data_IF_662051468264
#
_entry.id   IF_662051468264
#
_cell.length_a   1.000
_cell.length_b   1.000
_cell.length_c   1.000
_cell.angle_alpha   90.00
_cell.angle_beta   90.00
_cell.angle_gamma   90.00
#
_symmetry.space_group_name_H-M   'P 1'
#
loop_
_entity.id
_entity.type
_entity.pdbx_description
1 polymer ?
#
# COMPACT_ATOMS: atom_id res chain seq x y z
N UNK A 1 -11.31 -13.94 30.82
CA UNK A 1 -12.43 -13.81 30.00
C UNK A 1 -12.41 -15.00 29.03
N UNK A 2 -13.96 -15.08 28.39
CA UNK A 2 -14.33 -15.91 28.00
C UNK A 2 -14.90 -15.55 26.18
N UNK A 3 -14.87 -15.79 25.34
CA UNK A 3 -15.05 -15.42 24.24
C UNK A 3 -15.58 -16.49 23.57
N UNK A 4 -16.86 -16.68 22.61
CA UNK A 4 -17.43 -17.58 22.28
C UNK A 4 -18.09 -17.39 21.30
N UNK A 5 -17.59 -18.15 19.80
CA UNK A 5 -17.72 -17.64 18.56
C UNK A 5 -19.28 -18.34 17.94
N UNK A 6 -20.34 -17.75 18.08
CA UNK A 6 -21.42 -18.32 17.41
C UNK A 6 -21.79 -17.95 16.45
N UNK A 7 -20.67 -17.43 15.14
CA UNK A 7 -21.03 -16.71 13.86
C UNK A 7 -22.23 -18.21 13.15
N UNK A 8 -21.94 -19.47 13.32
CA UNK A 8 -22.27 -20.34 12.40
C UNK A 8 -23.82 -21.21 13.39
N UNK A 9 -23.57 -20.32 14.26
CA UNK A 9 -24.98 -20.76 14.81
C UNK A 9 -26.65 -19.79 14.87
N UNK A 10 -26.78 -20.42 13.15
CA UNK A 10 -28.14 -19.42 13.03
C UNK A 10 -29.28 -20.42 12.28
N UNK A 11 -30.71 -19.98 12.51
CA UNK A 11 -31.59 -20.27 11.04
C UNK A 11 -31.74 -18.73 10.53
N UNK A 12 -32.53 -19.16 9.01
CA UNK A 12 -32.86 -18.40 8.12
C UNK A 12 -34.20 -18.26 8.73
N UNK A 13 -34.68 -16.68 8.17
CA UNK A 13 -35.98 -16.56 8.61
C UNK A 13 -36.84 -16.53 7.23
N UNK A 14 -37.70 -16.97 7.49
CA UNK A 14 -39.01 -17.07 5.98
C UNK A 14 -38.88 -16.01 5.40
N UNK A 15 -38.92 -14.46 6.49
CA UNK A 15 -39.32 -13.36 5.77
C UNK A 15 -38.16 -12.46 6.94
N UNK A 16 -37.48 -11.51 5.96
CA UNK A 16 -36.63 -10.79 6.55
C UNK A 16 -37.28 -9.52 7.32
N UNK A 17 -36.62 -9.19 8.40
CA UNK A 17 -37.04 -8.33 9.72
C UNK A 17 -36.53 -7.64 9.47
N UNK A 18 -36.91 -5.92 8.54
CA UNK A 18 -35.74 -5.32 8.01
C UNK A 18 -34.19 -5.79 7.17
N UNK A 19 -33.57 -5.02 8.14
CA UNK A 19 -32.22 -6.20 7.42
C UNK A 19 -31.92 -7.28 8.44
N UNK A 20 -32.80 -7.94 9.19
CA UNK A 20 -32.35 -9.30 10.11
C UNK A 20 -32.87 -10.26 8.72
N UNK A 21 -31.59 -11.30 8.81
CA UNK A 21 -32.55 -12.16 7.87
C UNK A 21 -32.31 -13.76 8.40
N UNK A 22 -32.14 -13.77 9.89
CA UNK A 22 -31.61 -14.87 10.68
C UNK A 22 -31.80 -14.68 12.37
N UNK A 23 -32.23 -15.64 12.86
CA UNK A 23 -32.13 -15.24 14.59
C UNK A 23 -31.30 -17.17 14.77
N UNK A 24 -31.48 -16.61 16.56
CA UNK A 24 -30.77 -17.91 17.22
C UNK A 24 -31.94 -18.58 17.07
N UNK A 25 -31.56 -19.99 17.53
CA UNK A 25 -32.84 -20.96 17.18
C UNK A 25 -32.93 -21.31 19.22
N UNK A 26 -33.64 -22.02 19.76
CA UNK A 26 -33.37 -22.45 21.16
C UNK A 26 -32.16 -23.24 21.18
N UNK A 27 -32.35 -24.30 20.36
CA UNK A 27 -30.66 -25.23 20.67
C UNK A 27 -29.53 -24.22 20.74
N UNK A 28 -29.50 -23.27 19.65
CA UNK A 28 -28.06 -22.94 19.77
C UNK A 28 -28.27 -21.77 20.82
N UNK A 29 -28.95 -21.09 21.35
CA UNK A 29 -29.09 -20.50 23.11
C UNK A 29 -28.57 -21.36 23.75
N UNK A 30 -29.25 -22.75 23.63
CA UNK A 30 -28.76 -23.57 24.75
C UNK A 30 -27.26 -23.90 24.78
N UNK A 31 -27.17 -24.31 23.44
CA UNK A 31 -25.47 -24.92 23.06
C UNK A 31 -24.51 -23.43 23.98
N UNK A 32 -24.92 -21.84 23.24
CA UNK A 32 -24.38 -21.15 24.00
C UNK A 32 -24.34 -21.15 25.33
N UNK A 33 -25.53 -21.39 26.14
CA UNK A 33 -24.79 -21.32 27.62
C UNK A 33 -24.71 -22.29 28.25
N UNK A 34 -24.71 -23.53 27.55
CA UNK A 34 -23.51 -24.48 28.09
C UNK A 34 -22.42 -24.47 27.85
N UNK A 35 -21.79 -23.99 26.83
CA UNK A 35 -20.72 -23.84 26.57
C UNK A 35 -19.92 -22.39 27.47
N UNK A 36 -20.67 -21.84 27.95
CA UNK A 36 -20.26 -20.12 28.97
C UNK A 36 -20.26 -20.88 30.17
N UNK A 37 -21.24 -21.91 30.67
CA UNK A 37 -21.34 -22.18 32.04
C UNK A 37 -20.10 -23.29 32.10
N UNK A 38 -19.42 -24.37 31.48
CA UNK A 38 -18.36 -25.02 30.83
C UNK A 38 -17.05 -24.18 31.33
N UNK A 39 -17.10 -23.22 30.99
CA UNK A 39 -16.13 -22.24 30.91
C UNK A 39 -14.36 -22.69 30.56
N UNK A 40 -14.30 -23.47 29.77
CA UNK A 40 -13.27 -24.36 28.92
C UNK A 40 -13.25 -23.82 27.43
N UNK A 41 -11.81 -24.03 26.88
CA UNK A 41 -11.66 -24.31 25.56
C UNK A 41 -12.69 -25.67 24.36
N UNK A 42 -13.12 -25.13 23.54
CA UNK A 42 -13.83 -25.68 22.90
C UNK A 42 -13.62 -25.57 21.48
N UNK A 43 -13.16 -26.42 21.16
CA UNK A 43 -13.52 -26.52 19.65
C UNK A 43 -14.11 -27.22 18.83
N UNK A 44 -14.41 -26.60 17.23
CA UNK A 44 -15.35 -27.21 16.75
C UNK A 44 -15.17 -27.95 15.07
N UNK A 45 -15.83 -29.30 15.47
CA UNK A 45 -15.47 -29.70 14.02
C UNK A 45 -16.65 -28.87 12.69
N UNK A 46 -16.76 -28.77 11.79
CA UNK A 46 -17.21 -28.72 10.80
C UNK A 46 -17.56 -30.26 10.07
N UNK A 47 -18.89 -30.25 9.87
CA UNK A 47 -19.59 -31.78 8.80
C UNK A 47 -18.39 -31.65 8.00
N UNK A 48 -17.85 -32.87 7.73
CA UNK A 48 -17.76 -33.45 6.31
C UNK A 48 -15.80 -33.34 6.73
N UNK A 49 -14.87 -32.50 7.35
CA UNK A 49 -13.67 -32.43 7.74
C UNK A 49 -13.27 -32.74 8.88
N UNK A 50 -11.73 -33.65 8.53
CA UNK A 50 -10.78 -34.69 9.71
C UNK A 50 -10.34 -33.83 10.60
N UNK A 51 -10.33 -32.57 10.58
CA UNK A 51 -9.53 -31.60 11.31
C UNK A 51 -10.38 -30.08 11.70
N UNK A 52 -9.95 -29.68 13.10
CA UNK A 52 -11.22 -29.22 13.56
C UNK A 52 -10.67 -27.54 13.03
N UNK A 53 -11.80 -27.22 12.41
CA UNK A 53 -12.15 -25.64 11.52
C UNK A 53 -12.12 -24.50 12.41
N UNK A 54 -12.15 -24.22 13.88
CA UNK A 54 -11.96 -23.14 14.37
C UNK A 54 -12.49 -23.45 15.81
N UNK A 55 -12.01 -22.65 16.94
CA UNK A 55 -12.26 -22.09 18.24
C UNK A 55 -13.66 -21.99 18.58
N UNK A 56 -14.52 -22.92 19.04
CA UNK A 56 -16.05 -22.73 19.43
C UNK A 56 -15.55 -21.30 20.82
N UNK A 57 -15.06 -22.10 21.73
CA UNK A 57 -14.93 -21.09 23.09
C UNK A 57 -13.42 -20.88 23.30
N UNK A 58 -13.04 -19.83 23.83
CA UNK A 58 -11.25 -19.80 24.36
C UNK A 58 -11.81 -18.99 25.66
N UNK A 59 -10.99 -19.47 26.46
CA UNK A 59 -10.60 -19.05 27.75
C UNK A 59 -9.51 -18.21 27.90
N UNK A 60 -9.73 -16.97 28.11
CA UNK A 60 -8.59 -15.76 28.49
C UNK A 60 -8.28 -15.89 30.24
N UNK A 61 -7.18 -15.24 29.96
CA UNK A 61 -6.64 -14.76 31.49
C UNK A 61 -6.79 -12.99 30.91
N UNK A 62 -6.69 -12.63 32.53
CA UNK A 62 -7.33 -11.15 32.55
C UNK A 62 -5.97 -10.34 31.98
N UNK A 63 -4.99 -10.99 31.95
CA UNK A 63 -3.13 -10.47 31.51
C UNK A 63 -3.39 -10.56 30.07
N UNK A 64 -3.58 -11.59 29.44
CA UNK A 64 -4.16 -11.47 28.17
C UNK A 64 -4.58 -10.29 27.30
N UNK A 65 -5.13 -9.40 27.91
CA UNK A 65 -5.68 -8.45 27.27
C UNK A 65 -4.87 -6.95 27.37
N UNK A 66 -4.04 -7.27 28.72
CA UNK A 66 -2.77 -6.37 28.74
C UNK A 66 -1.73 -6.36 28.04
N UNK A 67 -1.73 -5.84 26.53
CA UNK A 67 -1.14 -5.75 25.42
C UNK A 67 0.00 -4.39 25.21
N UNK A 68 0.80 -4.53 24.90
CA UNK A 68 1.75 -3.30 24.29
C UNK A 68 1.58 -3.51 22.55
N UNK A 69 0.76 -2.23 22.20
CA UNK A 69 0.62 -2.27 20.65
C UNK A 69 2.10 -1.99 19.79
N UNK A 70 3.03 -2.59 19.75
CA UNK A 70 4.12 -2.75 19.06
C UNK A 70 3.60 -2.44 17.47
N UNK A 71 4.62 -1.47 16.62
CA UNK A 71 4.63 -1.42 15.08
C UNK A 71 5.66 -1.95 14.65
N UNK A 72 5.57 -3.05 13.89
CA UNK A 72 6.48 -4.17 13.52
C UNK A 72 6.38 -3.47 12.28
N UNK A 73 7.82 -2.72 11.85
CA UNK A 73 8.22 -1.92 10.59
C UNK A 73 9.08 -2.31 9.90
N UNK A 74 8.85 -2.88 8.32
CA UNK A 74 10.48 -3.69 7.95
C UNK A 74 11.01 -1.98 7.24
N UNK A 75 12.33 -2.63 7.88
CA UNK A 75 13.60 -1.63 7.38
C UNK A 75 13.24 -1.52 5.97
N UNK A 76 12.79 0.07 5.43
CA UNK A 76 12.64 0.44 4.24
C UNK A 76 14.59 0.46 3.82
N UNK A 77 14.77 -0.45 2.99
CA UNK A 77 15.63 -0.80 2.65
C UNK A 77 16.16 -0.56 1.15
N UNK A 78 16.08 0.44 0.53
CA UNK A 78 16.59 1.07 -1.03
C UNK A 78 17.81 1.34 -1.83
N UNK A 79 17.78 0.50 -3.04
CA UNK A 79 17.94 0.64 -3.79
C UNK A 79 17.87 1.51 -4.95
N UNK A 80 18.46 2.15 -5.48
CA UNK A 80 17.79 3.34 -6.51
C UNK A 80 18.84 2.95 -8.01
N UNK A 81 18.70 3.40 -8.89
CA UNK A 81 19.37 3.51 -10.21
C UNK A 81 18.01 4.18 -11.37
N UNK A 82 19.07 5.11 -11.94
CA UNK A 82 18.33 5.80 -13.20
C UNK A 82 18.40 4.94 -14.52
N UNK A 83 17.11 4.91 -14.84
CA UNK A 83 17.20 4.15 -16.18
C UNK A 83 15.89 4.49 -16.99
N UNK A 84 15.85 4.84 -18.79
CA UNK A 84 14.71 5.15 -19.55
C UNK A 84 13.36 4.67 -19.03
N UNK A 85 13.51 2.89 -19.01
CA UNK A 85 12.92 2.11 -18.76
C UNK A 85 11.65 3.04 -17.15
N UNK A 86 12.43 2.92 -16.64
CA UNK A 86 12.01 3.47 -14.62
C UNK A 86 11.33 4.93 -14.90
N UNK A 87 11.92 6.02 -15.72
CA UNK A 87 11.57 6.99 -15.67
C UNK A 87 10.76 7.55 -16.79
N UNK A 88 9.83 6.40 -18.05
CA UNK A 88 8.62 6.28 -18.93
C UNK A 88 7.10 6.80 -17.86
N UNK A 89 7.13 5.59 -16.78
CA UNK A 89 6.06 6.12 -16.19
C UNK A 89 5.70 7.36 -15.53
N UNK A 90 6.89 8.11 -15.44
CA UNK A 90 6.48 9.69 -14.85
C UNK A 90 5.46 10.26 -16.06
N UNK A 91 5.30 9.43 -17.05
CA UNK A 91 4.47 10.65 -18.21
C UNK A 91 3.17 10.37 -18.34
N UNK A 92 2.80 9.90 -17.29
CA UNK A 92 1.56 9.27 -16.94
C UNK A 92 1.02 9.42 -15.35
N UNK A 93 -0.22 9.73 -15.34
CA UNK A 93 -1.01 9.89 -14.04
C UNK A 93 -1.08 8.03 -14.02
N UNK A 94 -0.94 7.73 -12.44
CA UNK A 94 -0.92 6.65 -11.68
C UNK A 94 -2.34 6.08 -11.85
N UNK A 95 -3.08 6.53 -11.66
CA UNK A 95 -4.53 7.03 -11.93
C UNK A 95 -5.25 6.62 -13.19
N UNK A 96 -4.50 7.06 -13.91
CA UNK A 96 -5.37 7.44 -15.42
C UNK A 96 -3.86 6.30 -16.67
N UNK A 97 -3.16 5.52 -16.01
CA UNK A 97 -1.89 5.32 -16.83
C UNK A 97 -2.84 4.43 -17.66
N UNK A 98 -3.26 3.76 -17.94
CA UNK A 98 -3.45 2.37 -19.35
C UNK A 98 -4.55 3.68 -20.20
N UNK A 99 -5.20 4.36 -19.83
CA UNK A 99 -5.57 5.40 -20.76
C UNK A 99 -4.98 6.96 -21.70
N UNK A 100 -3.91 6.83 -20.64
CA UNK A 100 -2.64 7.79 -21.19
C UNK A 100 -2.11 7.19 -21.85
N UNK A 101 -1.23 5.63 -21.71
CA UNK A 101 -0.19 4.98 -22.58
C UNK A 101 -1.01 4.44 -23.57
N UNK A 102 -2.27 4.38 -23.96
CA UNK A 102 -2.88 4.39 -25.04
C UNK A 102 -2.94 5.57 -26.07
N UNK A 103 -3.35 6.91 -25.39
CA UNK A 103 -3.48 7.56 -26.19
C UNK A 103 -1.63 7.86 -26.40
N UNK A 104 -0.71 8.14 -25.63
CA UNK A 104 0.36 8.00 -25.99
C UNK A 104 1.11 7.42 -27.08
N UNK A 105 1.06 5.91 -27.08
CA UNK A 105 1.50 4.97 -27.93
C UNK A 105 0.46 5.36 -29.47
N UNK A 106 -0.63 5.75 -29.69
CA UNK A 106 -1.74 5.84 -30.75
C UNK A 106 -1.31 7.56 -31.38
N UNK A 107 -0.73 8.20 -30.50
CA UNK A 107 -1.13 9.95 -31.09
C UNK A 107 0.26 10.56 -31.30
N UNK A 108 1.30 9.55 -30.36
CA UNK A 108 2.96 10.34 -30.03
C UNK A 108 2.70 11.33 -28.99
N UNK A 109 3.61 12.26 -29.65
CA UNK A 109 3.45 14.11 -28.84
C UNK A 109 2.58 14.80 -29.28
N UNK A 110 1.84 14.68 -30.10
CA UNK A 110 0.44 15.44 -30.78
C UNK A 110 -0.42 15.90 -29.45
N UNK A 111 -0.54 15.11 -28.87
CA UNK A 111 -1.24 14.91 -27.72
C UNK A 111 -1.26 16.17 -26.53
N UNK A 112 0.22 16.74 -26.68
CA UNK A 112 0.45 18.07 -25.74
C UNK A 112 -0.42 19.06 -26.62
N UNK A 113 -1.20 19.07 -27.25
CA UNK A 113 -1.96 20.10 -27.95
C UNK A 113 -3.61 19.98 -27.53
N UNK A 114 -3.88 21.23 -27.19
CA UNK A 114 -5.57 21.29 -27.22
C UNK A 114 -6.28 20.43 -28.31
N UNK A 115 -6.39 20.91 -29.27
CA UNK A 115 -7.08 20.42 -30.68
C UNK A 115 -7.07 19.28 -30.76
N UNK A 116 -5.60 18.29 -30.35
CA UNK A 116 -5.67 17.36 -30.58
C UNK A 116 -6.42 16.42 -29.36
N UNK A 117 -6.39 17.14 -27.93
CA UNK A 117 -6.81 16.10 -27.01
C UNK A 117 -9.03 16.19 -26.74
N UNK A 118 -9.38 17.62 -27.97
CA UNK A 118 -10.66 17.38 -28.26
C UNK A 118 -10.86 16.45 -29.71
N UNK A 119 -10.19 16.65 -30.56
CA UNK A 119 -10.49 15.70 -31.79
C UNK A 119 -10.70 14.35 -31.11
N UNK A 120 -9.59 13.53 -30.43
CA UNK A 120 -9.42 12.49 -29.94
C UNK A 120 -10.34 11.27 -28.67
N UNK A 121 -11.19 12.41 -28.43
CA UNK A 121 -12.00 12.51 -26.86
C UNK A 121 -13.19 11.18 -27.10
N UNK A 122 -13.87 11.75 -28.52
CA UNK A 122 -14.93 10.53 -28.53
C UNK A 122 -14.31 9.34 -28.45
N UNK A 123 -12.82 9.34 -29.34
CA UNK A 123 -12.44 7.82 -29.59
C UNK A 123 -12.08 7.19 -28.31
N UNK A 124 -11.17 7.56 -27.52
CA UNK A 124 -10.75 7.46 -26.22
C UNK A 124 -11.38 7.12 -25.28
N UNK A 125 -12.81 7.85 -25.39
CA UNK A 125 -14.00 6.99 -24.20
C UNK A 125 -14.54 6.04 -24.71
N UNK A 126 -14.92 5.84 -26.18
CA UNK A 126 -14.86 4.51 -26.56
C UNK A 126 -14.46 3.09 -26.08
N UNK A 127 -13.02 3.55 -26.44
CA UNK A 127 -11.47 2.68 -26.11
C UNK A 127 -11.57 2.16 -24.66
N UNK A 128 -12.07 3.24 -23.83
CA UNK A 128 -11.92 3.16 -22.42
C UNK A 128 -12.87 1.93 -21.67
N UNK A 129 -14.01 2.48 -22.49
CA UNK A 129 -15.68 1.36 -22.48
C UNK A 129 -15.29 0.05 -22.94
N UNK A 130 -14.49 -0.12 -23.71
CA UNK A 130 -14.05 -1.35 -24.43
C UNK A 130 -13.30 -2.38 -23.59
N UNK A 131 -12.78 -1.57 -22.72
CA UNK A 131 -11.53 -2.20 -22.15
C UNK A 131 -11.96 -2.22 -20.54
N UNK A 132 -13.72 -1.95 -20.42
CA UNK A 132 -14.23 -1.58 -19.01
C UNK A 132 -13.79 -0.71 -17.71
N UNK A 133 -13.09 -0.01 -18.76
CA UNK A 133 -12.34 1.42 -17.22
C UNK A 133 -13.23 2.43 -17.64
N UNK A 134 -14.21 2.10 -16.13
CA UNK A 134 -14.86 3.37 -15.84
C UNK A 134 -14.17 4.67 -15.60
N UNK A 135 -14.12 5.86 -15.97
CA UNK A 135 -14.03 7.19 -16.06
C UNK A 135 -14.91 7.74 -15.66
N UNK A 136 -14.66 8.53 -14.30
CA UNK A 136 -15.76 9.36 -13.20
C UNK A 136 -14.90 10.55 -14.52
N UNK A 137 -16.78 11.42 -14.01
CA UNK A 137 -16.10 12.90 -14.53
C UNK A 137 -15.09 13.84 -14.10
N UNK A 138 -13.80 13.43 -13.04
CA UNK A 138 -12.69 14.44 -12.78
C UNK A 138 -11.93 13.98 -13.02
N UNK A 139 -12.09 12.22 -13.90
CA UNK A 139 -11.01 11.87 -14.18
C UNK A 139 -10.85 11.77 -15.67
N UNK A 140 -12.38 12.29 -16.22
CA UNK A 140 -12.33 12.38 -18.02
C UNK A 140 -11.41 14.12 -17.83
N UNK A 141 -11.95 14.34 -16.85
CA UNK A 141 -11.41 16.31 -16.99
C UNK A 141 -10.08 16.21 -17.10
N UNK A 142 -9.46 15.56 -16.27
CA UNK A 142 -8.19 15.31 -15.93
C UNK A 142 -6.97 14.33 -17.41
N UNK A 143 -8.49 14.04 -17.75
CA UNK A 143 -7.57 13.06 -18.42
C UNK A 143 -7.37 13.58 -20.56
N UNK A 144 -8.22 14.92 -20.25
CA UNK A 144 -8.25 15.34 -21.80
C UNK A 144 -8.04 17.09 -20.97
N UNK A 145 -7.08 17.19 -20.03
CA UNK A 145 -6.60 18.39 -19.57
C UNK A 145 -4.84 18.24 -19.90
N UNK A 146 -4.55 19.18 -21.18
CA UNK A 146 -3.14 19.87 -21.58
C UNK A 146 -2.53 20.00 -20.53
N UNK A 147 -3.06 20.90 -19.82
CA UNK A 147 -2.37 21.42 -18.98
C UNK A 147 -1.65 20.16 -17.96
N UNK A 148 -2.25 19.42 -17.51
CA UNK A 148 -1.94 18.27 -17.25
C UNK A 148 -1.04 17.45 -17.84
N UNK A 149 -1.36 17.29 -18.80
CA UNK A 149 -0.27 16.27 -19.93
C UNK A 149 0.99 17.43 -20.08
N UNK A 150 0.98 18.49 -19.80
CA UNK A 150 2.49 19.30 -20.18
C UNK A 150 2.80 19.05 -19.16
N UNK A 151 2.29 19.25 -18.01
CA UNK A 151 3.38 19.23 -16.29
C UNK A 151 4.36 17.77 -16.12
N UNK A 152 3.10 16.99 -16.75
CA UNK A 152 3.61 15.45 -16.54
C UNK A 152 4.95 15.47 -17.55
N UNK A 153 4.86 15.80 -18.94
CA UNK A 153 6.38 16.37 -19.41
C UNK A 153 7.42 16.92 -18.98
N UNK A 154 7.03 17.53 -18.73
CA UNK A 154 7.91 18.79 -17.49
C UNK A 154 8.83 18.24 -16.36
N UNK A 155 7.77 17.21 -16.17
CA UNK A 155 8.38 16.14 -14.86
C UNK A 155 9.47 15.39 -15.12
N UNK A 156 8.85 14.52 -16.40
CA UNK A 156 9.64 13.67 -17.33
C UNK A 156 11.59 14.30 -17.66
N UNK A 157 11.12 15.02 -18.12
CA UNK A 157 11.98 16.27 -18.71
C UNK A 157 12.90 16.37 -18.13
N UNK A 158 12.57 16.93 -16.69
CA UNK A 158 13.14 17.51 -15.47
C UNK A 158 14.23 16.04 -14.54
N UNK A 159 13.41 14.47 -14.66
CA UNK A 159 13.78 13.81 -14.55
C UNK A 159 14.78 13.21 -15.04
N UNK A 160 14.74 13.09 -16.76
CA UNK A 160 16.00 12.80 -17.73
C UNK A 160 16.81 14.05 -17.41
N UNK A 161 16.64 15.42 -17.23
CA UNK A 161 18.04 15.99 -17.03
C UNK A 161 18.43 15.66 -15.92
N UNK A 162 17.98 15.57 -14.96
CA UNK A 162 18.73 14.89 -13.22
C UNK A 162 19.21 13.49 -13.50
N UNK A 163 18.97 12.37 -14.36
CA UNK A 163 19.60 11.27 -14.74
C UNK A 163 20.42 11.78 -15.61
N UNK A 164 20.92 12.53 -16.53
CA UNK A 164 22.03 12.80 -17.07
C UNK A 164 23.21 13.59 -16.31
N UNK A 165 23.11 14.19 -15.37
CA UNK A 165 23.87 14.72 -14.56
C UNK A 165 24.12 13.33 -12.96
N UNK A 166 23.49 12.63 -12.41
CA UNK A 166 23.22 11.82 -11.58
C UNK A 166 24.16 10.65 -12.43
N UNK A 167 24.31 10.22 -13.72
CA UNK A 167 24.49 8.92 -14.11
C UNK A 167 23.30 7.91 -14.05
N UNK A 168 23.41 6.58 -14.72
CA UNK A 168 22.92 5.03 -14.43
C UNK A 168 23.31 4.17 -14.07
N UNK A 169 24.87 4.40 -13.12
CA UNK A 169 25.05 3.18 -12.11
C UNK A 169 23.84 3.21 -11.02
N UNK A 170 24.01 1.51 -10.50
CA UNK A 170 23.57 1.14 -9.67
C UNK A 170 24.24 1.58 -8.11
N UNK A 171 22.71 2.48 -7.27
CA UNK A 171 23.40 2.67 -5.64
C UNK A 171 22.71 1.98 -4.94
N UNK A 172 23.48 1.37 -4.15
CA UNK A 172 22.73 0.31 -3.09
C UNK A 172 23.00 1.32 -1.57
N UNK A 173 23.16 2.59 -1.53
CA UNK A 173 22.75 3.57 -0.38
C UNK A 173 21.82 4.28 -1.14
N UNK A 174 20.61 4.26 -0.39
CA UNK A 174 19.68 5.56 -1.15
C UNK A 174 20.11 6.77 -0.75
N UNK A 175 20.38 6.87 0.67
CA UNK A 175 20.66 8.29 1.44
C UNK A 175 21.71 9.21 0.54
N UNK A 176 22.44 8.14 -0.11
CA UNK A 176 23.89 8.61 -0.67
C UNK A 176 23.26 8.81 -2.55
N UNK A 177 22.57 8.14 -2.93
CA UNK A 177 21.67 8.48 -4.05
C UNK A 177 20.73 9.92 -4.14
N UNK A 178 20.19 9.98 -3.09
CA UNK A 178 19.26 11.51 -2.35
C UNK A 178 20.14 12.23 -2.81
N UNK A 179 21.30 12.39 -1.93
CA UNK A 179 22.20 13.23 -2.21
C UNK A 179 22.94 14.03 -3.88
N UNK A 180 23.19 13.16 -3.75
CA UNK A 180 23.06 13.17 -5.56
C UNK A 180 22.03 13.61 -5.92
N UNK A 181 20.77 13.39 -6.01
CA UNK A 181 19.69 13.65 -6.94
C UNK A 181 19.41 15.64 -6.50
N UNK A 182 19.55 15.86 -4.92
CA UNK A 182 19.68 16.98 -4.55
C UNK A 182 20.73 18.08 -4.80
N UNK A 183 21.85 17.53 -4.99
CA UNK A 183 23.03 18.22 -5.33
C UNK A 183 22.38 18.55 -7.32
N UNK A 184 21.99 17.28 -8.11
CA UNK A 184 21.87 17.90 -9.11
C UNK A 184 20.80 18.69 -9.72
N UNK A 185 19.61 18.67 -8.66
CA UNK A 185 18.42 19.61 -9.10
C UNK A 185 19.06 20.71 -8.76
N UNK A 186 20.15 21.22 -7.41
CA UNK A 186 20.76 22.52 -7.23
C UNK A 186 21.49 23.33 -8.59
N UNK A 187 21.89 21.75 -9.34
CA UNK A 187 23.32 22.39 -10.18
C UNK A 187 22.54 23.10 -11.25
N UNK A 188 21.50 22.11 -11.84
CA UNK A 188 20.36 22.39 -13.13
C UNK A 188 19.44 23.34 -12.80
N UNK A 189 19.62 24.09 -11.36
CA UNK A 189 18.50 24.76 -11.13
C UNK A 189 17.17 24.79 -11.32
N UNK A 190 16.78 23.49 -11.31
CA UNK A 190 15.56 22.95 -11.63
C UNK A 190 14.71 23.49 -10.12
N UNK A 191 13.85 23.99 -10.64
CA UNK A 191 12.38 24.04 -9.42
C UNK A 191 11.34 22.42 -9.54
N UNK A 192 11.68 21.93 -8.35
CA UNK A 192 10.78 21.04 -7.76
C UNK A 192 9.66 21.29 -6.42
N UNK A 193 8.91 20.65 -6.38
CA UNK A 193 8.22 20.69 -5.32
C UNK A 193 8.72 18.93 -4.71
N UNK A 194 8.22 18.96 -3.70
CA UNK A 194 8.58 17.81 -2.53
C UNK A 194 8.14 16.57 -3.24
N UNK A 195 7.06 16.53 -3.54
CA UNK A 195 5.87 15.99 -4.28
C UNK A 195 6.62 15.37 -5.58
N UNK A 196 6.95 16.09 -6.55
CA UNK A 196 7.67 15.92 -7.72
C UNK A 196 8.87 14.80 -7.43
N UNK A 197 9.58 15.90 -6.77
CA UNK A 197 11.19 14.95 -6.05
C UNK A 197 10.72 13.41 -5.67
N UNK A 198 9.90 12.81 -4.79
CA UNK A 198 9.12 12.11 -4.45
C UNK A 198 8.73 11.12 -5.30
N UNK A 199 8.14 11.70 -6.11
CA UNK A 199 7.88 10.76 -7.78
C UNK A 199 9.06 10.55 -8.28
N UNK A 200 10.25 11.22 -8.59
CA UNK A 200 10.97 10.92 -9.66
C UNK A 200 11.91 9.59 -8.54
N UNK A 201 12.46 10.11 -7.14
CA UNK A 201 13.13 9.18 -6.23
C UNK A 201 11.91 7.61 -6.28
N UNK A 202 10.73 7.79 -5.87
CA UNK A 202 10.11 6.37 -6.11
C UNK A 202 9.82 5.82 -7.25
N UNK A 203 10.13 6.19 -8.43
CA UNK A 203 10.18 5.68 -9.93
C UNK A 203 11.53 4.68 -9.77
N UNK A 204 12.79 5.61 -9.56
CA UNK A 204 14.31 4.86 -9.98
C UNK A 204 14.50 4.14 -8.24
N UNK A 205 13.62 3.94 -7.55
CA UNK A 205 14.54 2.66 -6.63
C UNK A 205 13.34 1.76 -6.38
N UNK A 206 13.90 0.61 -5.38
CA UNK A 206 13.10 -0.53 -4.97
C UNK A 206 13.42 -0.98 -4.05
N UNK A 207 12.40 -1.71 -3.31
CA UNK A 207 13.22 -2.71 -2.09
C UNK A 207 13.90 -3.23 -2.52
N UNK A 208 15.01 -3.85 -1.43
CA UNK A 208 16.45 -4.47 -1.78
C UNK A 208 16.94 -4.63 -0.14
N UNK A 209 16.84 -6.01 -0.14
CA UNK A 209 16.90 -6.53 1.54
C UNK A 209 18.67 -6.56 1.58
N UNK A 210 19.34 -6.63 0.77
CA UNK A 210 20.62 -5.64 0.48
C UNK A 210 20.93 -4.67 0.03
N UNK A 211 20.65 -3.47 0.61
CA UNK A 211 20.75 -2.42 0.43
C UNK A 211 21.40 -1.98 1.38
N UNK A 212 22.42 -1.29 1.57
CA UNK A 212 23.47 -0.74 2.59
C UNK A 212 22.86 0.05 3.48
N UNK A 213 21.56 0.63 3.47
CA UNK A 213 21.21 1.76 4.15
C UNK A 213 19.84 1.70 4.26
N UNK A 214 19.24 1.73 6.03
CA UNK A 214 17.68 2.24 5.98
C UNK A 214 17.51 3.52 5.32
N UNK A 215 16.36 3.68 4.92
CA UNK A 215 15.94 4.79 3.93
C UNK A 215 15.14 5.97 5.13
N UNK A 216 14.18 5.11 5.73
CA UNK A 216 13.55 5.47 7.13
C UNK A 216 13.95 5.99 8.22
N UNK A 217 14.03 7.14 9.07
CA UNK A 217 13.95 6.66 10.48
C UNK A 217 13.14 6.22 10.61
N UNK A 218 13.57 5.47 11.90
CA UNK A 218 11.99 4.93 12.69
C UNK A 218 11.85 6.00 13.82
N UNK A 219 10.55 5.09 14.05
CA UNK A 219 10.29 6.57 15.65
C UNK A 219 11.47 5.73 16.53
N UNK A 220 12.24 6.54 17.18
CA UNK A 220 12.81 5.73 18.45
C UNK A 220 12.14 5.61 19.79
N UNK A 221 11.54 4.48 20.42
CA UNK A 221 11.37 4.00 21.24
C UNK A 221 12.51 5.09 22.44
N UNK A 222 11.97 5.68 23.80
CA UNK A 222 12.60 5.40 24.43
C UNK A 222 13.38 4.48 25.31
N UNK A 223 13.96 4.98 26.24
CA UNK A 223 15.13 3.67 26.95
C UNK A 223 14.29 2.56 27.67
N UNK A 224 12.68 3.41 28.43
CA UNK A 224 12.60 2.43 28.99
C UNK A 224 11.28 1.67 27.96
N UNK A 225 10.83 2.14 27.11
CA UNK A 225 10.22 1.41 25.92
C UNK A 225 10.75 0.31 25.63
N UNK A 226 11.88 0.52 25.14
CA UNK A 226 12.76 -0.42 24.53
C UNK A 226 13.16 -1.72 25.05
N UNK A 227 13.67 -0.99 26.70
CA UNK A 227 13.94 -1.76 27.34
C UNK A 227 12.66 -3.14 28.08
N UNK A 228 11.44 -2.47 28.16
CA UNK A 228 10.16 -3.63 28.04
C UNK A 228 10.10 -4.55 26.90
N UNK A 229 10.11 -3.80 25.72
CA UNK A 229 9.80 -4.31 24.98
C UNK A 229 10.80 -5.75 24.01
N UNK A 230 12.51 -5.51 24.66
CA UNK A 230 13.32 -6.57 24.83
C UNK A 230 13.29 -7.23 25.69
N UNK A 231 12.63 -7.14 27.27
CA UNK A 231 12.62 -8.19 27.71
C UNK A 231 10.84 -8.70 27.19
N UNK A 232 10.00 -8.23 26.57
CA UNK A 232 8.81 -8.46 26.13
C UNK A 232 9.23 -10.10 24.89
N UNK A 233 10.07 -9.18 24.21
CA UNK A 233 10.30 -10.19 23.28
C UNK A 233 11.49 -11.57 23.34
N UNK A 234 11.97 -11.26 24.42
CA UNK A 234 12.86 -12.18 24.32
C UNK A 234 14.40 -12.46 23.80
N UNK A 235 14.65 -10.80 23.13
CA UNK A 235 15.63 -10.59 22.28
C UNK A 235 16.19 -9.98 22.19
N UNK A 236 17.25 -9.28 22.28
CA UNK A 236 18.52 -7.87 22.27
C UNK A 236 18.41 -6.84 21.67
N UNK A 237 18.83 -5.75 21.68
CA UNK A 237 18.83 -4.58 20.87
C UNK A 237 18.99 -4.88 19.88
N UNK A 238 20.37 -5.32 19.51
CA UNK A 238 20.84 -5.34 18.27
C UNK A 238 20.06 -6.60 17.08
N UNK A 239 19.01 -7.47 17.83
CA UNK A 239 17.82 -8.39 16.95
C UNK A 239 16.90 -7.05 16.59
N UNK A 240 16.20 -6.25 17.25
CA UNK A 240 15.55 -5.24 16.74
C UNK A 240 15.62 -3.90 15.91
N UNK A 241 17.25 -3.87 16.21
CA UNK A 241 18.05 -3.15 14.94
C UNK A 241 17.74 -3.72 13.90
N UNK A 242 17.60 -4.63 13.20
CA UNK A 242 17.66 -5.09 12.23
C UNK A 242 16.16 -4.81 11.72
N UNK A 243 15.08 -4.87 12.46
CA UNK A 243 13.33 -4.60 12.35
C UNK A 243 13.58 -2.74 12.36
N UNK A 244 14.41 -2.02 12.53
CA UNK A 244 14.27 -0.51 12.43
C UNK A 244 13.64 -0.07 13.57
N UNK A 245 14.06 -0.92 14.51
CA UNK A 245 13.47 -0.34 16.11
C UNK A 245 14.51 0.46 16.82
N UNK A 246 14.61 1.54 17.07
CA UNK A 246 15.16 2.34 17.81
C UNK A 246 15.04 2.82 18.69
#
# INVERSE_FOLDING_TARGET
VQLIDASLMFRKLRKNLGNKNCEFAPEHIAEIMQTYLAGQDVERQLDGQNDPVGIASKVFDNQDFGYYKVNLERPDRRKAQFSLARLQPLRFDKSLSEPMEYMYSTYGDDIYTEAKLDAVKKEVLAWCEDQEITLNNKAQAKLFDVKHWNALKTALDNALSIMKQVGTDEFSDFNLFKKKVDEAIKILKIKLSNSEKNNILNAVSWYDENAEKVVKKVVKLNDAELADLVAHLGCTEADLADFGYY
#
